data_IF_721686875257
#
_entry.id   IF_721686875257
#
_cell.length_a   1.000
_cell.length_b   1.000
_cell.length_c   1.000
_cell.angle_alpha   90.00
_cell.angle_beta   90.00
_cell.angle_gamma   90.00
#
_symmetry.space_group_name_H-M   'P 1'
#
loop_
_entity.id
_entity.type
_entity.pdbx_description
1 polymer ?
#
# COMPACT_ATOMS: atom_id res chain seq x y z
N UNK A 1 -25.73 29.78 17.96
CA UNK A 1 -24.97 29.18 18.07
C UNK A 1 -24.85 28.00 16.57
N UNK A 2 -23.59 28.25 15.59
CA UNK A 2 -23.71 28.19 14.47
C UNK A 2 -23.60 26.05 14.16
N UNK A 3 -24.15 25.80 12.88
CA UNK A 3 -24.35 24.17 12.82
C UNK A 3 -23.35 23.93 12.04
N UNK A 4 -21.88 24.58 12.12
CA UNK A 4 -20.70 24.28 11.72
C UNK A 4 -19.46 23.77 12.55
N UNK A 5 -19.99 23.45 13.77
CA UNK A 5 -18.95 22.08 14.65
C UNK A 5 -19.48 20.89 13.75
N UNK A 6 -19.10 20.52 12.81
CA UNK A 6 -18.71 19.19 11.93
C UNK A 6 -17.99 18.45 12.79
N UNK A 7 -18.79 17.05 13.12
CA UNK A 7 -18.30 15.83 14.48
C UNK A 7 -16.96 15.47 13.95
N UNK A 8 -15.91 16.12 13.79
CA UNK A 8 -14.39 16.02 13.52
C UNK A 8 -13.68 14.95 14.61
N UNK A 9 -14.04 13.60 14.22
CA UNK A 9 -13.37 12.01 15.33
C UNK A 9 -11.95 12.74 15.23
N UNK A 10 -11.35 12.50 16.76
CA UNK A 10 -9.79 12.98 17.01
C UNK A 10 -9.26 11.62 16.20
N UNK A 11 -8.12 11.60 16.53
CA UNK A 11 -7.04 10.65 15.98
C UNK A 11 -7.33 8.88 16.43
N UNK A 12 -7.47 9.76 17.93
CA UNK A 12 -7.27 7.71 18.39
C UNK A 12 -8.78 7.81 18.55
N UNK A 13 -10.49 8.04 18.10
CA UNK A 13 -11.41 7.84 18.07
C UNK A 13 -11.13 6.96 16.39
N UNK A 14 -10.88 7.92 15.34
CA UNK A 14 -10.71 7.37 14.38
C UNK A 14 -9.93 5.94 13.99
N UNK A 15 -8.75 5.83 14.83
CA UNK A 15 -8.15 4.55 14.61
C UNK A 15 -8.95 3.51 15.58
N UNK A 16 -9.63 3.20 16.34
CA UNK A 16 -10.49 2.47 16.70
C UNK A 16 -11.84 2.21 16.01
N UNK A 17 -12.22 3.25 15.05
CA UNK A 17 -12.87 2.59 13.99
C UNK A 17 -12.54 2.11 13.02
N UNK A 18 -10.90 2.61 12.34
CA UNK A 18 -10.42 2.34 11.79
C UNK A 18 -10.16 0.53 12.25
N UNK A 19 -9.48 0.59 12.83
CA UNK A 19 -9.27 -1.08 13.73
C UNK A 19 -10.10 -2.19 13.43
N UNK A 20 -11.68 -1.53 14.02
CA UNK A 20 -12.73 -2.09 13.89
C UNK A 20 -13.15 -2.98 12.70
N UNK A 21 -13.30 -1.98 11.64
CA UNK A 21 -13.87 -2.47 10.30
C UNK A 21 -12.61 -2.83 9.68
N UNK A 22 -11.18 -2.85 9.70
CA UNK A 22 -10.13 -3.58 9.33
C UNK A 22 -9.76 -4.86 9.68
N UNK A 23 -10.20 -5.42 11.06
CA UNK A 23 -10.56 -6.62 11.39
C UNK A 23 -11.85 -6.82 10.69
N UNK A 24 -13.01 -6.69 10.13
CA UNK A 24 -13.64 -7.26 9.37
C UNK A 24 -13.01 -7.37 8.22
N UNK A 25 -12.14 -7.37 7.61
CA UNK A 25 -11.63 -7.19 5.99
C UNK A 25 -11.87 -5.90 5.60
N UNK A 26 -12.51 -4.90 5.75
CA UNK A 26 -12.72 -3.47 4.86
C UNK A 26 -11.41 -2.68 4.54
N UNK A 27 -11.95 -2.82 2.90
CA UNK A 27 -10.70 -1.68 2.62
C UNK A 27 -10.88 -0.45 2.96
N UNK A 28 -9.65 0.12 3.08
CA UNK A 28 -9.36 1.58 3.51
C UNK A 28 -10.23 2.68 2.90
N UNK A 29 -11.00 2.35 1.30
CA UNK A 29 -11.60 3.06 0.21
C UNK A 29 -13.04 2.66 1.33
N UNK A 30 -13.55 1.84 1.04
CA UNK A 30 -14.68 1.44 2.18
C UNK A 30 -14.90 2.10 3.39
N UNK A 31 -14.09 2.15 3.90
CA UNK A 31 -13.90 2.44 5.45
C UNK A 31 -14.22 3.41 5.52
N UNK A 32 -13.43 4.56 4.37
CA UNK A 32 -13.29 6.18 3.97
C UNK A 32 -15.18 6.32 3.80
N UNK A 33 -15.30 5.55 2.77
CA UNK A 33 -16.80 6.06 2.70
C UNK A 33 -17.96 5.42 3.59
N UNK A 34 -18.00 4.88 4.41
CA UNK A 34 -18.74 4.70 5.48
C UNK A 34 -18.46 5.79 6.38
N UNK A 35 -17.45 6.15 7.02
CA UNK A 35 -17.36 7.32 7.67
C UNK A 35 -17.94 8.60 6.88
N UNK A 36 -17.38 9.10 6.08
CA UNK A 36 -18.28 9.79 5.04
C UNK A 36 -19.87 10.12 4.96
N UNK A 37 -20.45 8.65 4.84
CA UNK A 37 -21.90 8.69 4.83
C UNK A 37 -22.45 8.91 6.73
N UNK A 38 -21.11 8.55 7.83
CA UNK A 38 -21.91 8.69 8.92
C UNK A 38 -21.33 10.47 9.71
N UNK A 39 -21.03 11.02 8.56
CA UNK A 39 -20.64 12.69 8.36
C UNK A 39 -19.53 13.33 8.63
N UNK A 40 -18.49 12.36 8.65
CA UNK A 40 -16.77 12.48 9.06
C UNK A 40 -16.40 12.77 7.67
N UNK A 41 -15.45 14.06 8.04
CA UNK A 41 -14.64 13.77 6.30
C UNK A 41 -13.47 13.66 6.75
N UNK A 42 -13.38 12.17 6.63
CA UNK A 42 -11.96 11.35 6.36
C UNK A 42 -11.96 11.04 4.90
N UNK A 43 -10.56 11.06 4.76
CA UNK A 43 -10.48 10.87 3.34
C UNK A 43 -9.78 9.03 3.22
N UNK A 44 -9.48 8.62 1.98
CA UNK A 44 -8.92 7.52 1.83
C UNK A 44 -7.58 7.61 2.10
N UNK A 45 -6.61 8.37 2.12
CA UNK A 45 -5.43 8.41 2.09
C UNK A 45 -5.01 8.60 3.82
N UNK A 46 -6.37 9.51 4.28
CA UNK A 46 -5.77 9.45 6.22
C UNK A 46 -6.52 8.54 6.80
N UNK A 47 -7.53 7.23 6.33
CA UNK A 47 -7.86 6.24 6.83
C UNK A 47 -6.64 4.75 6.50
N UNK A 48 -5.78 5.06 5.75
CA UNK A 48 -4.62 4.67 5.32
C UNK A 48 -3.56 4.99 5.71
N UNK A 49 -3.31 6.05 6.31
CA UNK A 49 -1.93 6.48 7.09
C UNK A 49 -2.72 6.02 8.60
N UNK A 50 -3.97 6.04 8.81
CA UNK A 50 -4.08 5.55 10.45
C UNK A 50 -4.06 4.22 10.73
N UNK A 51 -4.34 3.34 9.64
CA UNK A 51 -4.47 2.15 9.76
C UNK A 51 -2.47 1.25 9.65
N UNK A 52 -2.02 2.20 8.87
CA UNK A 52 -0.55 1.60 8.76
C UNK A 52 -0.11 2.14 10.08
N UNK A 53 -0.06 3.06 10.61
CA UNK A 53 0.03 3.50 11.91
C UNK A 53 -0.21 2.18 12.99
N UNK A 54 -1.42 2.03 13.48
CA UNK A 54 -1.70 0.65 13.87
C UNK A 54 -1.59 -0.51 13.40
N UNK A 55 -1.07 -0.40 12.51
CA UNK A 55 0.05 -1.51 12.50
C UNK A 55 1.17 -1.87 12.82
N UNK A 56 2.12 -0.26 12.53
CA UNK A 56 3.66 -0.21 13.16
C UNK A 56 3.11 -0.15 14.54
N UNK A 57 2.32 0.49 15.81
CA UNK A 57 1.88 0.05 16.99
C UNK A 57 1.96 -0.90 17.35
N UNK A 58 0.67 -2.11 16.40
CA UNK A 58 0.80 -3.63 16.88
C UNK A 58 2.17 -4.46 16.94
N UNK A 59 2.89 -4.09 15.84
CA UNK A 59 3.89 -5.06 16.14
C UNK A 59 5.14 -4.38 16.60
N UNK A 60 4.89 -3.46 17.43
CA UNK A 60 5.79 -3.04 18.59
C UNK A 60 5.71 -3.69 20.43
N UNK A 61 3.99 -4.25 20.26
CA UNK A 61 3.33 -4.32 21.56
C UNK A 61 2.78 -6.02 21.41
N UNK A 62 2.68 -6.33 20.49
CA UNK A 62 2.36 -7.63 20.22
C UNK A 62 2.23 -8.14 19.14
N UNK A 63 3.34 -9.23 19.37
CA UNK A 63 3.89 -10.32 17.92
C UNK A 63 2.58 -11.08 17.47
N UNK A 64 2.28 -11.65 17.89
CA UNK A 64 0.44 -12.67 17.52
C UNK A 64 -0.46 -11.56 16.60
N UNK A 65 -0.66 -10.38 17.47
CA UNK A 65 -1.61 -9.80 16.72
C UNK A 65 -1.23 -8.98 15.01
N UNK A 66 0.28 -8.70 15.44
CA UNK A 66 0.76 -8.15 13.78
C UNK A 66 0.64 -8.94 13.05
N UNK A 67 0.90 -9.91 13.50
CA UNK A 67 1.40 -10.80 12.63
C UNK A 67 0.30 -11.60 11.64
N UNK A 68 -0.88 -11.48 12.57
CA UNK A 68 -2.77 -11.95 12.21
C UNK A 68 -3.39 -10.73 11.45
N UNK A 69 -2.58 -9.71 11.52
CA UNK A 69 -2.94 -8.25 11.20
C UNK A 69 -2.25 -8.13 9.66
N UNK A 70 -0.71 -8.49 9.76
CA UNK A 70 -0.29 -8.65 8.13
C UNK A 70 -1.02 -9.77 7.30
N UNK A 71 -1.22 -10.67 7.94
CA UNK A 71 -1.93 -11.77 7.11
C UNK A 71 -3.05 -11.53 6.38
N UNK A 72 -3.76 -10.71 6.97
CA UNK A 72 -4.96 -10.01 6.69
C UNK A 72 -5.14 -8.86 5.48
N UNK A 73 -3.76 -8.05 6.20
CA UNK A 73 -3.54 -6.95 5.00
C UNK A 73 -3.16 -8.08 3.49
N UNK A 74 -2.14 -8.78 3.44
CA UNK A 74 -1.90 -10.10 2.60
C UNK A 74 -2.70 -10.36 1.49
N UNK A 75 -4.11 -10.79 2.40
CA UNK A 75 -5.23 -11.45 2.09
C UNK A 75 -5.69 -10.29 1.03
N UNK A 76 -5.96 -9.07 1.49
CA UNK A 76 -6.64 -7.84 0.60
C UNK A 76 -5.84 -7.33 -0.33
N UNK A 77 -4.43 -7.43 -0.13
CA UNK A 77 -3.55 -6.96 -1.55
C UNK A 77 -4.07 -8.36 -2.67
N UNK A 78 -3.83 -9.62 -2.16
CA UNK A 78 -4.07 -10.74 -2.78
C UNK A 78 -5.56 -10.44 -3.78
N UNK A 79 -6.63 -10.20 -3.32
CA UNK A 79 -8.23 -9.75 -3.58
C UNK A 79 -7.77 -8.91 -4.72
N UNK A 80 -6.94 -7.18 -4.17
CA UNK A 80 -7.14 -6.89 -5.17
C UNK A 80 -6.50 -6.53 -5.99
N UNK A 81 -5.25 -7.59 -6.18
CA UNK A 81 -4.53 -7.83 -7.50
C UNK A 81 -5.27 -8.61 -8.51
N UNK A 82 -6.36 -9.60 -8.31
CA UNK A 82 -7.30 -10.29 -9.00
C UNK A 82 -8.22 -9.22 -9.26
N UNK A 83 -8.97 -8.74 -8.59
CA UNK A 83 -9.74 -7.59 -8.97
C UNK A 83 -9.31 -6.54 -10.00
N UNK A 84 -8.10 -6.26 -9.93
CA UNK A 84 -7.63 -5.26 -11.30
C UNK A 84 -6.90 -6.01 -12.30
N UNK A 85 -6.49 -7.32 -12.31
CA UNK A 85 -5.98 -7.89 -13.19
C UNK A 85 -6.51 -7.97 -15.00
N UNK A 86 -8.14 -8.15 -14.57
CA UNK A 86 -8.25 -7.88 -15.97
C UNK A 86 -8.12 -6.43 -17.19
N UNK A 87 -8.46 -5.52 -16.36
CA UNK A 87 -8.53 -4.18 -16.82
C UNK A 87 -6.41 -3.93 -17.26
N UNK A 88 -5.73 -4.17 -16.01
CA UNK A 88 -4.25 -4.27 -16.14
C UNK A 88 -3.77 -5.19 -17.93
N UNK A 89 -5.04 -6.43 -17.84
CA UNK A 89 -4.13 -7.11 -18.95
C UNK A 89 -4.41 -6.54 -20.48
N UNK A 90 -5.36 -5.52 -20.50
CA UNK A 90 -6.35 -4.47 -21.54
C UNK A 90 -4.91 -3.60 -21.51
N UNK A 91 -4.39 -3.22 -21.10
CA UNK A 91 -3.40 -2.16 -20.60
C UNK A 91 -3.99 -0.77 -20.09
N UNK A 92 -4.76 -0.80 -19.37
CA UNK A 92 -5.32 0.37 -18.48
C UNK A 92 -4.08 0.94 -17.61
N UNK A 93 -4.64 2.40 -18.16
CA UNK A 93 -3.11 2.85 -17.49
C UNK A 93 -3.46 3.27 -15.70
N UNK A 94 -4.86 3.16 -15.66
CA UNK A 94 -5.03 3.16 -14.00
C UNK A 94 -4.90 2.06 -13.55
N UNK A 95 -5.12 0.89 -14.00
CA UNK A 95 -4.82 -0.56 -13.61
C UNK A 95 -3.58 -0.94 -13.83
N UNK A 96 -2.49 -0.32 -14.47
CA UNK A 96 -1.19 -0.38 -14.24
C UNK A 96 -0.94 0.10 -12.73
N UNK A 97 -0.97 1.55 -12.97
CA UNK A 97 -0.94 2.42 -11.64
C UNK A 97 -1.20 1.98 -10.21
N UNK A 98 -3.06 1.26 -10.13
CA UNK A 98 -3.27 0.52 -9.08
C UNK A 98 -2.31 -0.52 -8.89
N UNK A 99 -1.87 -1.68 -10.20
CA UNK A 99 -1.59 -2.68 -9.55
C UNK A 99 0.11 -2.72 -9.08
N UNK A 100 0.87 -1.72 -9.40
CA UNK A 100 2.45 -1.12 -9.15
C UNK A 100 2.56 -1.02 -7.68
N UNK A 101 1.11 -0.26 -7.39
CA UNK A 101 0.84 0.24 -5.72
C UNK A 101 0.86 -0.56 -4.80
N UNK A 102 0.37 -1.76 -5.49
CA UNK A 102 -0.71 -3.49 -4.13
C UNK A 102 0.96 -4.10 -4.68
N UNK A 103 1.73 -4.43 -5.31
CA UNK A 103 3.00 -5.02 -5.68
C UNK A 103 3.89 -4.36 -4.62
N UNK A 104 3.65 -3.14 -4.41
CA UNK A 104 4.80 -2.53 -4.05
C UNK A 104 4.79 -2.60 -2.35
N UNK A 105 3.42 -2.72 -1.98
CA UNK A 105 2.65 -2.91 -0.57
C UNK A 105 2.49 -4.44 -0.25
N UNK A 106 3.06 -5.20 -0.95
CA UNK A 106 3.10 -6.62 -0.75
C UNK A 106 4.37 -7.33 -0.46
N UNK A 107 5.14 -6.38 -1.75
CA UNK A 107 6.72 -6.34 -1.44
C UNK A 107 6.96 -5.75 0.12
N UNK A 108 6.32 -4.45 0.23
CA UNK A 108 6.77 -4.39 1.51
C UNK A 108 6.49 -4.93 3.50
N UNK A 109 5.30 -5.68 2.85
CA UNK A 109 5.18 -6.80 3.92
C UNK A 109 5.97 -7.65 4.27
N UNK A 110 6.35 -8.26 3.20
CA UNK A 110 6.93 -9.72 3.01
C UNK A 110 8.27 -9.08 3.02
N UNK A 111 8.59 -7.90 3.20
CA UNK A 111 10.08 -7.59 3.79
C UNK A 111 11.29 -7.77 2.54
N UNK A 112 10.58 -7.40 0.97
CA UNK A 112 11.43 -7.39 0.06
C UNK A 112 11.75 -5.80 0.27
N UNK A 113 13.49 -5.75 -0.08
CA UNK A 113 14.17 -4.33 -0.46
C UNK A 113 13.27 -3.87 -1.80
N UNK A 114 13.13 -2.73 -2.07
CA UNK A 114 12.81 -1.79 -2.83
C UNK A 114 14.20 -2.20 -3.93
N UNK A 115 14.15 -2.59 -5.18
CA UNK A 115 15.17 -2.49 -5.97
C UNK A 115 16.12 -1.25 -5.53
N UNK A 116 17.14 -1.35 -5.37
CA UNK A 116 18.37 -0.03 -5.58
C UNK A 116 17.65 0.86 -6.64
N UNK A 117 17.52 2.04 -6.11
CA UNK A 117 17.58 2.86 -7.43
C UNK A 117 18.38 3.37 -8.48
N UNK A 118 18.50 2.31 -9.81
CA UNK A 118 19.36 2.55 -10.73
C UNK A 118 19.16 4.04 -11.03
N UNK A 119 20.44 4.80 -10.60
CA UNK A 119 20.27 6.50 -11.22
C UNK A 119 20.43 5.79 -12.71
N UNK A 120 19.37 6.64 -13.12
CA UNK A 120 18.96 7.05 -14.44
C UNK A 120 20.18 7.77 -15.49
N UNK A 121 21.24 8.24 -14.52
CA UNK A 121 22.54 9.04 -14.77
C UNK A 121 23.65 8.30 -14.33
N UNK A 122 24.51 7.87 -15.09
CA UNK A 122 25.77 7.89 -14.17
C UNK A 122 26.18 8.77 -13.49
N UNK A 123 27.24 9.06 -12.67
CA UNK A 123 28.03 10.37 -12.30
C UNK A 123 28.43 11.21 -13.01
N UNK A 124 28.38 10.98 -14.65
CA UNK A 124 28.31 11.97 -15.64
C UNK A 124 27.27 12.62 -16.26
N UNK A 125 26.18 12.31 -15.73
CA UNK A 125 25.20 12.91 -16.30
C UNK A 125 24.73 12.21 -17.43
N UNK A 126 25.43 11.24 -18.11
CA UNK A 126 24.60 10.63 -18.93
C UNK A 126 23.50 9.40 -18.84
N UNK A 127 22.38 9.14 -19.69
CA UNK A 127 21.52 8.33 -19.29
C UNK A 127 22.29 6.88 -19.21
N UNK A 128 22.63 6.04 -18.85
CA UNK A 128 22.80 4.92 -18.61
C UNK A 128 21.15 4.03 -18.78
N UNK A 129 21.23 3.01 -19.60
CA UNK A 129 19.98 2.01 -19.74
C UNK A 129 18.75 2.51 -20.51
N UNK A 130 19.44 2.44 -22.12
CA UNK A 130 18.29 2.12 -22.60
C UNK A 130 18.14 0.19 -22.39
N UNK A 131 17.37 0.16 -22.18
CA UNK A 131 16.56 -1.10 -21.44
C UNK A 131 16.24 -2.13 -22.87
N UNK A 132 16.59 -1.66 -23.97
CA UNK A 132 16.90 -2.76 -25.37
C UNK A 132 18.04 -3.42 -25.28
N UNK A 133 19.27 -2.17 -24.49
CA UNK A 133 20.69 -2.81 -24.79
C UNK A 133 21.06 -4.06 -23.70
N UNK A 134 20.10 -4.77 -22.53
CA UNK A 134 20.32 -5.04 -21.62
C UNK A 134 20.50 -6.53 -21.87
N UNK A 135 21.56 -7.53 -22.04
CA UNK A 135 21.48 -8.59 -22.21
C UNK A 135 20.71 -9.34 -21.10
N UNK A 136 20.19 -10.39 -21.81
CA UNK A 136 19.40 -11.55 -20.35
C UNK A 136 20.16 -11.85 -19.32
N UNK A 137 21.23 -12.01 -19.32
CA UNK A 137 22.20 -12.29 -17.91
C UNK A 137 22.22 -10.89 -17.24
N UNK A 138 22.55 -9.81 -17.87
CA UNK A 138 22.19 -8.40 -16.78
C UNK A 138 21.10 -8.18 -16.06
N UNK A 139 20.00 -8.70 -16.55
CA UNK A 139 18.64 -8.74 -16.20
C UNK A 139 18.56 -9.89 -14.83
N UNK A 140 19.00 -10.83 -15.26
CA UNK A 140 19.36 -12.00 -14.05
C UNK A 140 20.01 -11.44 -13.37
N UNK A 141 21.13 -10.91 -13.16
CA UNK A 141 22.16 -10.63 -12.60
C UNK A 141 21.58 -9.31 -11.88
N UNK A 142 20.54 -8.29 -12.10
CA UNK A 142 19.77 -7.61 -11.27
C UNK A 142 19.08 -7.94 -10.67
N UNK A 143 18.04 -9.00 -10.86
CA UNK A 143 17.24 -10.14 -10.14
C UNK A 143 18.04 -10.73 -8.98
N UNK A 144 19.21 -11.43 -9.07
CA UNK A 144 19.51 -12.15 -8.54
C UNK A 144 20.14 -11.20 -6.78
N UNK A 145 21.17 -10.19 -7.20
CA UNK A 145 21.80 -9.38 -5.72
C UNK A 145 20.42 -9.31 -4.83
N UNK A 146 19.16 -9.45 -4.93
CA UNK A 146 18.30 -9.37 -3.93
C UNK A 146 17.30 -10.44 -2.73
N UNK A 147 18.55 -11.53 -3.08
CA UNK A 147 18.33 -12.28 -1.92
C UNK A 147 19.46 -12.89 -1.08
N UNK A 148 20.31 -11.25 -0.52
CA UNK A 148 21.32 -11.18 0.42
C UNK A 148 20.94 -10.67 1.58
#
# INVERSE_FOLDING_TARGET
MTKQEQNKLTVAERRKLVLHYTRGRWSCRRIADLLKDNGHKVSYETVRRDRDAIFEELTKDALEDAERMRALDLDLIAQGIEAIKPAFLRGSKDAVDSMVKLLDRNAKWRGYQPPDKLALTDPSGQQPLDMSLLTKEQLEALCSRQQA
#
